data_IF_754358311324
#
_entry.id   IF_754358311324
#
_cell.length_a   1.000
_cell.length_b   1.000
_cell.length_c   1.000
_cell.angle_alpha   90.00
_cell.angle_beta   90.00
_cell.angle_gamma   90.00
#
_symmetry.space_group_name_H-M   'P 1'
#
loop_
_entity.id
_entity.type
_entity.pdbx_description
1 polymer ?
#
# COMPACT_ATOMS: atom_id res chain seq x y z
N UNK A 1 -24.82 -14.40 -13.77
CA UNK A 1 -24.11 -13.27 -12.94
C UNK A 1 -25.05 -13.12 -12.00
N UNK A 2 -26.46 -12.74 -12.08
CA UNK A 2 -27.36 -12.61 -10.75
C UNK A 2 -26.96 -13.46 -9.91
N UNK A 3 -27.26 -14.89 -10.09
CA UNK A 3 -27.60 -16.17 -9.12
C UNK A 3 -26.35 -16.70 -7.86
N UNK A 4 -25.04 -15.86 -8.44
CA UNK A 4 -23.74 -15.86 -7.99
C UNK A 4 -23.70 -14.67 -6.53
N UNK A 5 -24.50 -13.71 -7.62
CA UNK A 5 -24.61 -12.55 -6.58
C UNK A 5 -25.49 -12.76 -5.34
N UNK A 6 -26.93 -13.39 -5.77
CA UNK A 6 -27.74 -13.75 -4.46
C UNK A 6 -27.12 -15.24 -3.59
N UNK A 7 -26.33 -16.12 -3.88
CA UNK A 7 -26.00 -16.83 -3.22
C UNK A 7 -24.61 -16.19 -2.05
N UNK A 8 -23.98 -15.18 -2.56
CA UNK A 8 -23.34 -14.33 -1.83
C UNK A 8 -24.09 -13.57 -0.87
N UNK A 9 -25.17 -12.99 -1.18
CA UNK A 9 -26.21 -11.95 -0.24
C UNK A 9 -26.70 -13.26 1.17
N UNK A 10 -27.20 -14.28 0.42
CA UNK A 10 -28.08 -15.37 1.24
C UNK A 10 -26.32 -16.00 1.99
N UNK A 11 -24.89 -15.96 1.39
CA UNK A 11 -24.24 -16.51 2.36
C UNK A 11 -24.05 -15.32 3.77
N UNK A 12 -23.89 -13.88 3.46
CA UNK A 12 -24.02 -13.02 4.39
C UNK A 12 -25.19 -13.31 5.07
N UNK A 13 -26.10 -13.34 5.04
CA UNK A 13 -27.67 -13.32 5.71
C UNK A 13 -27.47 -14.57 6.99
N UNK A 14 -26.81 -16.04 6.17
CA UNK A 14 -26.61 -17.28 6.77
C UNK A 14 -25.08 -16.88 8.42
N UNK A 15 -24.79 -15.78 7.64
CA UNK A 15 -23.18 -15.62 8.64
C UNK A 15 -24.07 -15.03 9.72
N UNK A 16 -24.53 -14.13 9.97
CA UNK A 16 -25.52 -13.14 10.51
C UNK A 16 -26.21 -14.07 11.53
N UNK A 17 -26.83 -15.11 11.05
CA UNK A 17 -27.97 -16.19 11.81
C UNK A 17 -27.18 -16.83 12.79
N UNK A 18 -25.61 -17.07 12.84
CA UNK A 18 -24.68 -17.94 12.80
C UNK A 18 -24.41 -19.27 12.37
N UNK A 19 -25.13 -19.77 10.92
CA UNK A 19 -25.10 -20.88 10.39
C UNK A 19 -23.94 -20.71 9.61
N UNK A 20 -22.93 -21.06 10.66
CA UNK A 20 -21.60 -20.75 10.00
C UNK A 20 -21.02 -22.09 8.78
N UNK A 21 -21.59 -22.84 8.73
CA UNK A 21 -20.70 -23.62 7.73
C UNK A 21 -21.72 -23.67 6.79
N UNK A 22 -23.03 -23.49 6.70
CA UNK A 22 -24.00 -23.01 5.65
C UNK A 22 -23.74 -21.76 4.44
N UNK A 23 -23.05 -20.76 5.16
CA UNK A 23 -22.61 -19.66 4.53
C UNK A 23 -21.26 -19.92 4.15
N UNK A 24 -20.37 -20.30 5.00
CA UNK A 24 -19.24 -20.98 4.16
C UNK A 24 -19.07 -21.25 2.72
N UNK A 25 -20.52 -22.73 3.05
CA UNK A 25 -20.54 -23.29 1.20
C UNK A 25 -21.47 -22.45 0.23
N UNK A 26 -22.29 -21.77 0.77
CA UNK A 26 -22.92 -20.83 -0.27
C UNK A 26 -21.93 -19.51 -0.62
N UNK A 27 -20.98 -19.12 0.24
CA UNK A 27 -19.77 -18.84 -0.48
C UNK A 27 -18.86 -19.03 -1.70
N UNK A 28 -18.44 -20.21 -1.30
CA UNK A 28 -18.00 -21.13 -2.13
C UNK A 28 -18.64 -21.21 -3.27
N UNK A 29 -19.90 -21.90 -3.70
CA UNK A 29 -21.02 -21.96 -4.16
C UNK A 29 -20.68 -20.71 -5.50
N UNK A 30 -20.49 -19.39 -4.63
CA UNK A 30 -21.04 -18.11 -5.29
C UNK A 30 -19.68 -18.02 -6.24
N UNK A 31 -18.56 -18.30 -5.47
CA UNK A 31 -17.09 -17.82 -6.58
C UNK A 31 -17.32 -18.81 -7.38
N UNK A 32 -17.50 -20.37 -7.21
CA UNK A 32 -17.16 -20.97 -7.81
C UNK A 32 -18.39 -20.93 -9.54
N UNK A 33 -19.62 -20.51 -9.29
CA UNK A 33 -20.79 -20.03 -9.87
C UNK A 33 -20.51 -18.99 -10.58
N UNK A 34 -19.67 -17.77 -10.34
CA UNK A 34 -19.44 -16.73 -10.91
C UNK A 34 -18.31 -17.18 -12.07
N UNK A 35 -17.10 -18.13 -11.51
CA UNK A 35 -16.19 -18.57 -12.44
C UNK A 35 -16.78 -19.45 -13.39
N UNK A 36 -17.65 -20.03 -13.40
CA UNK A 36 -18.45 -21.10 -14.19
C UNK A 36 -18.88 -20.36 -15.37
N UNK A 37 -19.20 -19.22 -15.10
CA UNK A 37 -20.11 -17.87 -15.98
C UNK A 37 -19.43 -17.22 -16.30
N UNK A 38 -18.04 -17.12 -16.69
CA UNK A 38 -17.50 -15.63 -17.06
C UNK A 38 -17.72 -14.61 -16.64
N UNK A 39 -17.81 -14.47 -15.20
CA UNK A 39 -18.21 -13.40 -14.15
C UNK A 39 -16.99 -12.66 -14.01
N UNK A 40 -17.19 -11.63 -14.28
CA UNK A 40 -15.76 -10.47 -12.96
C UNK A 40 -14.93 -11.40 -12.13
N UNK A 41 -13.49 -11.07 -12.61
CA UNK A 41 -12.31 -11.96 -11.36
C UNK A 41 -12.71 -10.86 -10.13
N UNK A 42 -13.24 -9.74 -10.21
CA UNK A 42 -13.49 -9.06 -8.88
C UNK A 42 -15.25 -8.93 -8.73
N UNK A 43 -15.77 -9.59 -8.26
CA UNK A 43 -17.18 -9.34 -7.99
C UNK A 43 -17.35 -8.82 -6.42
N UNK A 44 -17.69 -7.49 -5.97
CA UNK A 44 -17.96 -7.53 -4.86
C UNK A 44 -18.83 -8.16 -3.83
N UNK A 45 -19.73 -8.82 -4.46
CA UNK A 45 -20.67 -9.64 -3.42
C UNK A 45 -20.07 -11.09 -3.18
N UNK A 46 -19.38 -11.55 -4.10
CA UNK A 46 -18.94 -12.80 -4.18
C UNK A 46 -17.25 -12.47 -3.23
N UNK A 47 -16.76 -11.28 -3.57
CA UNK A 47 -15.56 -10.84 -2.79
C UNK A 47 -15.94 -11.11 -0.83
N UNK A 48 -17.29 -10.12 -0.94
CA UNK A 48 -17.55 -9.95 0.46
C UNK A 48 -17.85 -10.98 1.20
N UNK A 49 -18.27 -11.95 0.89
CA UNK A 49 -19.34 -13.32 1.40
C UNK A 49 -17.84 -14.14 1.32
N UNK A 50 -16.71 -14.18 0.92
CA UNK A 50 -15.40 -14.72 0.62
C UNK A 50 -15.02 -14.49 2.13
N UNK A 51 -15.02 -12.72 2.30
CA UNK A 51 -13.81 -12.29 3.01
C UNK A 51 -14.75 -12.24 4.33
N UNK A 52 -16.15 -12.22 4.90
CA UNK A 52 -16.31 -12.48 5.96
C UNK A 52 -16.32 -13.88 6.26
N UNK A 53 -16.47 -14.64 5.81
CA UNK A 53 -16.36 -15.65 6.03
C UNK A 53 -14.98 -15.98 6.31
N UNK A 54 -14.00 -16.11 5.61
CA UNK A 54 -12.53 -16.06 6.20
C UNK A 54 -12.27 -15.36 7.41
N UNK A 55 -12.69 -13.96 7.91
CA UNK A 55 -12.53 -13.30 8.93
C UNK A 55 -13.49 -14.15 10.33
N UNK A 56 -14.22 -14.63 9.56
CA UNK A 56 -14.95 -15.55 10.42
C UNK A 56 -14.14 -16.78 11.05
N UNK A 57 -13.54 -17.35 10.21
CA UNK A 57 -12.83 -18.77 10.25
C UNK A 57 -11.34 -18.55 11.29
N UNK A 58 -11.21 -17.39 10.81
CA UNK A 58 -10.02 -16.71 12.16
C UNK A 58 -9.91 -16.18 13.75
N UNK A 59 -11.43 -15.90 13.59
CA UNK A 59 -11.65 -15.11 14.59
C UNK A 59 -10.79 -13.79 14.49
N UNK A 60 -10.98 -13.09 13.44
CA UNK A 60 -10.85 -11.77 12.91
C UNK A 60 -9.23 -11.72 12.99
N UNK A 61 -8.51 -12.90 12.99
CA UNK A 61 -7.19 -12.19 13.28
C UNK A 61 -6.11 -11.76 12.57
N UNK A 62 -6.84 -11.54 10.95
CA UNK A 62 -6.23 -10.81 10.32
C UNK A 62 -6.03 -9.41 10.51
N UNK A 63 -6.29 -8.81 11.46
CA UNK A 63 -6.79 -7.37 12.37
C UNK A 63 -5.81 -7.53 13.27
N UNK A 64 -4.35 -7.04 13.83
CA UNK A 64 -3.62 -7.13 14.70
C UNK A 64 -4.03 -5.87 15.57
N UNK A 65 -3.94 -6.07 16.93
CA UNK A 65 -3.90 -5.05 18.08
C UNK A 65 -2.94 -4.88 18.38
N UNK A 66 -1.40 -5.37 18.39
CA UNK A 66 -0.35 -5.25 18.76
C UNK A 66 -0.19 -4.06 19.23
N UNK A 67 -0.47 -2.90 17.97
CA UNK A 67 0.28 -1.17 18.51
C UNK A 67 -0.92 -0.96 19.42
N UNK A 68 -0.76 0.40 20.39
CA UNK A 68 -0.68 0.80 21.38
C UNK A 68 -1.26 2.35 20.70
N UNK A 69 -0.51 2.65 19.63
CA UNK A 69 -0.78 4.32 19.23
C UNK A 69 -1.03 4.29 17.32
N UNK A 70 -1.55 5.34 16.80
CA UNK A 70 -1.94 5.18 15.31
C UNK A 70 -0.23 4.70 15.14
N UNK A 71 -0.53 3.92 13.89
CA UNK A 71 0.35 3.32 13.21
C UNK A 71 0.31 4.37 11.66
N UNK A 72 1.54 4.12 11.58
CA UNK A 72 1.61 5.56 10.51
C UNK A 72 2.70 4.92 9.40
N UNK A 73 3.49 4.36 9.74
CA UNK A 73 4.38 3.44 8.33
C UNK A 73 3.80 1.55 8.84
N UNK A 74 4.08 1.20 7.21
CA UNK A 74 4.32 -0.12 7.04
C UNK A 74 5.02 -0.37 5.60
N UNK A 75 5.72 -1.38 5.73
CA UNK A 75 6.36 -2.05 4.43
C UNK A 75 6.84 -2.93 4.50
N UNK A 76 6.96 -4.06 3.04
CA UNK A 76 6.82 -5.61 3.31
C UNK A 76 8.69 -5.79 2.94
N UNK A 77 9.13 -6.47 3.93
CA UNK A 77 10.30 -6.78 3.99
C UNK A 77 10.97 -8.13 3.02
N UNK A 78 9.94 -9.02 3.24
CA UNK A 78 9.81 -10.40 3.04
C UNK A 78 8.84 -10.94 2.31
N UNK A 79 8.45 -12.28 1.72
CA UNK A 79 7.41 -12.47 1.04
C UNK A 79 6.14 -12.62 2.42
N UNK A 80 6.64 -12.74 3.73
CA UNK A 80 5.30 -12.99 4.83
C UNK A 80 5.85 -11.69 6.31
N UNK A 81 7.27 -11.28 6.04
CA UNK A 81 7.60 -10.02 7.01
C UNK A 81 6.75 -8.79 6.66
N UNK A 82 6.78 -7.94 7.46
CA UNK A 82 6.22 -6.75 7.25
C UNK A 82 6.70 -5.98 8.30
N UNK A 83 7.49 -4.56 8.53
CA UNK A 83 7.59 -4.14 9.35
C UNK A 83 6.43 -3.02 9.88
N UNK A 84 6.14 -2.86 10.31
CA UNK A 84 5.12 -1.22 11.39
C UNK A 84 5.60 -0.37 11.88
N UNK A 85 5.35 0.84 12.04
CA UNK A 85 6.27 1.90 12.93
C UNK A 85 4.83 2.65 13.37
N UNK A 86 4.59 3.06 14.49
CA UNK A 86 3.64 3.70 15.13
C UNK A 86 4.22 5.16 15.91
N UNK A 87 3.38 5.78 16.38
CA UNK A 87 3.76 7.31 16.69
C UNK A 87 4.58 7.66 18.02
N UNK A 88 4.13 6.35 18.60
CA UNK A 88 5.19 5.99 20.25
C UNK A 88 6.48 5.89 19.84
N UNK A 89 6.98 5.36 18.41
CA UNK A 89 8.21 5.16 18.04
C UNK A 89 8.44 3.19 18.31
N UNK A 90 6.97 2.66 18.53
CA UNK A 90 7.03 1.43 18.34
C UNK A 90 7.71 0.56 16.89
N UNK A 91 8.79 0.16 16.42
CA UNK A 91 8.74 -0.38 15.35
C UNK A 91 8.86 -1.71 15.70
N UNK A 92 7.65 -2.54 14.77
CA UNK A 92 7.73 -3.99 15.34
C UNK A 92 7.62 -4.54 13.89
N UNK A 93 8.43 -6.10 13.85
CA UNK A 93 8.60 -6.83 13.05
C UNK A 93 7.19 -7.95 13.13
N UNK A 94 6.54 -7.90 12.26
CA UNK A 94 5.93 -9.02 12.21
C UNK A 94 5.36 -9.98 10.87
N UNK A 95 5.01 -11.00 11.33
CA UNK A 95 4.58 -12.57 10.27
C UNK A 95 3.37 -12.33 10.15
N UNK A 96 2.62 -12.38 8.65
CA UNK A 96 2.00 -12.71 8.34
C UNK A 96 1.83 -13.78 8.05
N UNK A 97 0.65 -14.48 8.32
CA UNK A 97 0.13 -15.94 8.26
C UNK A 97 -1.02 -16.51 7.52
N UNK A 98 -1.19 -17.51 7.38
CA UNK A 98 -3.13 -18.12 7.47
C UNK A 98 -4.13 -17.90 8.15
N UNK A 99 -3.51 -17.86 9.12
CA UNK A 99 -4.54 -17.36 10.69
C UNK A 99 -4.13 -16.03 11.21
N UNK A 100 -3.56 -15.11 10.39
CA UNK A 100 -3.13 -13.65 10.67
C UNK A 100 -1.77 -13.01 10.57
N UNK A 101 -1.68 -11.47 11.54
CA UNK A 101 -0.42 -11.15 12.42
C UNK A 101 0.07 -11.09 13.53
N UNK A 102 1.33 -12.04 13.18
CA UNK A 102 2.22 -12.18 14.43
C UNK A 102 3.47 -11.09 14.98
N UNK A 103 3.23 -10.36 15.64
CA UNK A 103 4.48 -9.74 16.18
C UNK A 103 5.46 -10.72 16.58
N UNK A 104 7.07 -10.65 15.73
CA UNK A 104 8.30 -11.98 16.03
C UNK A 104 9.12 -10.75 17.19
N UNK A 105 9.45 -9.66 16.52
CA UNK A 105 9.96 -8.61 17.22
C UNK A 105 9.30 -7.39 17.35
N UNK A 106 10.21 -6.39 18.39
CA UNK A 106 9.86 -4.82 18.21
C UNK A 106 11.75 -4.22 18.61
N UNK A 107 11.31 -2.83 18.53
CA UNK A 107 12.70 -2.00 18.64
C UNK A 107 11.74 -0.53 18.64
N UNK A 108 12.27 -0.18 20.20
CA UNK A 108 11.63 1.47 20.78
C UNK A 108 12.64 2.66 20.49
N UNK A 109 12.27 3.09 19.21
CA UNK A 109 12.88 4.55 19.11
C UNK A 109 12.89 5.32 19.62
N UNK A 110 11.75 5.97 20.16
CA UNK A 110 10.90 6.83 21.40
C UNK A 110 10.49 8.07 20.47
N UNK A 111 10.34 8.30 19.36
CA UNK A 111 10.08 9.16 18.69
C UNK A 111 9.05 8.49 17.14
N UNK A 112 8.12 9.49 17.02
CA UNK A 112 6.85 9.31 16.10
C UNK A 112 7.62 9.16 14.72
N UNK A 113 7.79 7.54 13.85
CA UNK A 113 7.83 6.88 13.33
C UNK A 113 7.34 6.84 12.09
N UNK A 114 7.53 8.05 11.06
CA UNK A 114 7.09 8.70 9.94
C UNK A 114 6.62 7.66 8.80
N UNK A 115 7.50 7.01 8.68
CA UNK A 115 8.08 6.43 6.90
C UNK A 115 8.84 5.33 7.49
N UNK A 116 8.28 4.13 6.53
CA UNK A 116 9.16 2.80 6.42
C UNK A 116 9.82 2.25 5.04
N UNK A 117 11.01 1.91 4.49
CA UNK A 117 11.35 1.94 3.14
C UNK A 117 12.21 0.59 3.04
N UNK A 118 11.46 -0.41 2.92
CA UNK A 118 12.31 -1.57 2.44
C UNK A 118 13.42 -1.17 1.43
N UNK A 119 14.92 -1.08 1.73
CA UNK A 119 15.65 -1.69 0.36
C UNK A 119 15.56 -3.13 0.00
N UNK A 120 14.59 -3.56 -1.30
CA UNK A 120 14.42 -5.13 -1.63
C UNK A 120 15.72 -5.83 -1.92
N UNK A 121 16.93 -5.50 -2.26
CA UNK A 121 18.38 -5.65 -2.77
C UNK A 121 19.26 -5.88 -1.25
N UNK A 122 19.25 -4.82 -0.67
CA UNK A 122 20.34 -4.79 0.63
C UNK A 122 19.97 -5.76 1.23
N UNK A 123 18.36 -5.76 1.71
CA UNK A 123 17.36 -6.07 2.80
C UNK A 123 17.75 -5.21 4.14
N UNK A 124 18.07 -3.56 4.11
CA UNK A 124 17.98 -3.04 4.79
C UNK A 124 16.47 -1.74 4.95
N UNK A 125 16.14 -1.88 5.78
CA UNK A 125 15.15 -0.99 6.11
C UNK A 125 15.15 0.31 6.89
N UNK A 126 14.79 2.04 5.98
CA UNK A 126 14.47 2.58 6.73
C UNK A 126 13.58 3.34 7.69
N UNK A 127 13.71 3.22 8.10
CA UNK A 127 12.61 3.91 9.53
C UNK A 127 12.91 5.82 9.75
N UNK A 128 12.09 6.28 9.57
CA UNK A 128 12.51 8.05 9.11
C UNK A 128 11.51 8.24 10.42
N UNK A 129 11.99 9.30 11.38
CA UNK A 129 10.85 9.67 12.35
C UNK A 129 10.62 11.45 12.23
N UNK A 130 9.76 11.47 12.94
CA UNK A 130 9.06 12.98 12.77
C UNK A 130 10.14 14.19 13.31
N UNK A 131 11.32 13.99 14.09
CA UNK A 131 12.48 14.88 14.33
C UNK A 131 13.57 14.58 13.29
N UNK A 132 13.54 13.89 11.87
CA UNK A 132 14.22 13.74 11.26
C UNK A 132 15.62 12.92 11.45
N UNK A 133 15.05 12.32 12.79
CA UNK A 133 16.14 10.94 12.83
C UNK A 133 16.20 9.53 11.66
N UNK A 134 16.93 9.10 11.14
CA UNK A 134 16.75 8.06 10.52
C UNK A 134 17.49 6.73 11.10
N UNK A 135 16.61 5.76 10.78
CA UNK A 135 17.50 4.30 11.28
C UNK A 135 17.34 3.55 10.63
N UNK A 136 18.75 3.04 9.98
CA UNK A 136 18.63 1.56 8.96
C UNK A 136 18.75 0.66 9.96
N UNK A 137 17.71 -0.27 9.34
CA UNK A 137 17.88 -1.57 10.40
C UNK A 137 17.81 -2.68 9.08
N UNK A 138 18.42 -4.02 9.75
CA UNK A 138 17.54 -5.10 8.92
C UNK A 138 17.21 -6.42 9.95
N UNK A 139 16.80 -7.43 9.51
CA UNK A 139 16.01 -8.51 9.91
C UNK A 139 17.31 -9.78 10.17
N UNK A 140 17.20 -10.22 11.36
CA UNK A 140 18.48 -11.14 11.49
C UNK A 140 17.90 -12.46 11.27
N UNK A 141 18.43 -13.48 11.05
CA UNK A 141 18.32 -15.08 10.74
C UNK A 141 17.06 -15.44 11.69
N UNK A 142 16.99 -15.08 13.49
CA UNK A 142 16.09 -15.00 14.26
C UNK A 142 14.72 -14.24 14.20
N UNK A 143 14.80 -13.56 13.26
CA UNK A 143 13.61 -12.71 13.37
C UNK A 143 13.91 -11.53 14.05
N UNK A 144 14.81 -11.31 14.30
CA UNK A 144 15.07 -10.19 15.46
C UNK A 144 15.23 -8.77 14.42
N UNK A 145 14.82 -7.12 14.67
CA UNK A 145 15.69 -5.95 14.25
C UNK A 145 16.82 -5.58 14.47
N UNK A 146 17.99 -5.00 13.74
CA UNK A 146 19.08 -5.10 13.91
C UNK A 146 19.63 -3.28 13.13
N UNK A 147 20.09 -2.67 13.88
CA UNK A 147 20.86 -1.34 13.62
C UNK A 147 21.96 -1.51 12.65
N UNK A 148 22.13 -1.18 11.70
CA UNK A 148 23.13 -1.13 10.79
C UNK A 148 23.43 0.35 10.43
N UNK A 149 22.84 1.11 10.76
CA UNK A 149 23.29 2.74 10.55
C UNK A 149 22.39 3.46 11.18
N UNK A 150 22.64 5.04 11.76
CA UNK A 150 21.88 6.19 12.34
C UNK A 150 22.23 7.14 10.95
N UNK A 151 21.49 8.03 11.18
CA UNK A 151 21.59 9.59 10.19
C UNK A 151 21.01 10.33 10.79
N UNK A 152 20.89 11.94 10.45
CA UNK A 152 19.59 12.58 10.48
C UNK A 152 19.59 13.59 9.09
N UNK A 153 18.24 13.98 9.06
CA UNK A 153 17.67 14.49 7.59
C UNK A 153 17.28 15.85 8.19
N UNK A 154 17.71 16.95 7.33
CA UNK A 154 16.76 17.74 7.82
C UNK A 154 15.53 18.61 7.68
N UNK A 155 14.39 18.93 8.19
CA UNK A 155 13.40 18.66 8.25
C UNK A 155 12.33 17.34 8.45
N UNK A 156 10.96 17.74 8.91
CA UNK A 156 10.37 16.29 8.98
C UNK A 156 10.27 15.58 7.55
N UNK A 157 10.67 14.12 7.61
CA UNK A 157 10.27 13.39 6.63
C UNK A 157 8.98 13.60 6.37
N UNK A 158 8.45 13.10 4.90
CA UNK A 158 7.32 12.91 4.37
C UNK A 158 6.66 11.87 3.15
N UNK A 159 7.89 11.22 2.71
CA UNK A 159 8.40 10.33 1.93
C UNK A 159 9.55 9.81 0.93
N UNK A 160 9.37 8.39 1.17
CA UNK A 160 10.66 7.84 0.98
C UNK A 160 10.59 6.72 -0.12
N UNK A 161 11.46 6.45 -0.88
CA UNK A 161 11.86 5.85 -1.94
C UNK A 161 12.99 5.08 -2.33
N UNK A 162 13.31 3.86 -2.65
CA UNK A 162 14.41 3.01 -3.00
C UNK A 162 14.64 3.14 -4.66
N UNK A 163 15.83 3.14 -4.83
CA UNK A 163 16.45 2.75 -6.45
C UNK A 163 17.69 2.40 -5.94
N UNK A 164 18.27 1.26 -6.58
CA UNK A 164 19.09 0.21 -6.48
C UNK A 164 19.70 0.34 -4.98
N UNK A 165 20.72 0.56 -4.33
CA UNK A 165 20.78 0.78 -3.28
C UNK A 165 20.70 2.76 -2.72
N UNK A 166 20.48 3.39 -3.04
CA UNK A 166 20.26 4.73 -2.66
C UNK A 166 18.55 4.81 -2.09
N UNK A 167 18.99 5.50 -0.95
CA UNK A 167 17.10 6.15 -0.19
C UNK A 167 17.09 7.26 -1.05
N UNK A 168 16.04 7.98 -1.61
CA UNK A 168 15.41 8.99 -1.66
C UNK A 168 14.57 9.43 -0.41
N UNK A 169 14.86 10.79 -0.05
CA UNK A 169 13.92 11.23 1.40
C UNK A 169 13.19 12.73 0.98
N UNK A 170 11.88 12.82 1.23
CA UNK A 170 11.57 13.96 0.55
C UNK A 170 10.96 14.45 2.35
N UNK A 171 11.77 15.95 2.63
CA UNK A 171 10.88 15.93 4.17
C UNK A 171 10.64 17.88 3.65
N UNK A 172 9.86 18.08 4.92
CA UNK A 172 9.29 19.71 4.71
C UNK A 172 10.71 20.91 4.33
N UNK A 173 12.23 20.37 4.54
CA UNK A 173 12.95 21.18 4.05
C UNK A 173 13.91 20.85 3.14
N UNK A 174 13.85 20.09 2.32
CA UNK A 174 14.06 19.47 0.77
C UNK A 174 13.91 17.44 0.33
N UNK A 175 14.35 18.21 -0.87
CA UNK A 175 14.79 16.57 -1.19
C UNK A 175 16.29 16.41 -1.09
N UNK A 176 15.89 15.16 -0.52
CA UNK A 176 17.66 14.42 -0.35
C UNK A 176 17.74 12.79 -0.86
N UNK A 177 19.39 12.67 -1.25
CA UNK A 177 19.40 11.45 -1.60
C UNK A 177 20.90 11.08 -0.84
N UNK A 178 20.57 9.73 -0.57
CA UNK A 178 21.47 9.28 0.28
C UNK A 178 22.24 7.44 -0.12
N UNK A 179 23.03 7.13 -0.74
CA UNK A 179 23.72 6.49 -1.45
C UNK A 179 24.67 5.46 -0.57
N UNK A 180 24.28 4.04 -1.05
CA UNK A 180 24.90 3.09 -0.31
C UNK A 180 26.15 3.24 -1.01
N UNK A 181 27.59 3.50 -0.25
CA UNK A 181 28.81 3.31 -0.57
C UNK A 181 29.71 3.29 0.55
N UNK A 182 30.03 2.18 0.37
CA UNK A 182 31.60 1.35 0.90
C UNK A 182 30.90 1.09 2.56
N UNK A 183 29.85 -0.07 2.43
CA UNK A 183 28.99 -0.79 3.47
C UNK A 183 28.63 0.33 4.26
N UNK A 184 27.79 1.59 3.88
CA UNK A 184 27.27 2.77 4.88
C UNK A 184 26.31 3.67 3.64
N UNK A 185 25.21 3.83 4.36
CA UNK A 185 24.54 5.29 3.82
C UNK A 185 25.25 6.51 3.48
N UNK A 186 25.86 7.02 2.72
CA UNK A 186 26.27 8.54 2.56
C UNK A 186 25.56 8.95 2.04
N UNK A 187 24.98 10.98 2.23
CA UNK A 187 24.47 11.77 1.47
C UNK A 187 24.87 12.36 0.30
N UNK A 188 24.48 12.33 -0.37
CA UNK A 188 24.59 12.15 -2.17
C UNK A 188 23.66 13.48 -2.64
N UNK A 189 23.43 14.78 -2.19
CA UNK A 189 23.04 15.59 -2.39
C UNK A 189 21.64 16.19 -1.78
N UNK A 190 20.92 17.14 -1.88
CA UNK A 190 19.80 17.71 -1.27
C UNK A 190 19.29 18.98 -2.43
N UNK A 191 18.39 18.65 -3.03
CA UNK A 191 17.04 19.66 -3.98
C UNK A 191 16.51 21.17 -2.75
N UNK A 192 17.13 22.14 -2.52
CA UNK A 192 16.38 22.60 -1.52
C UNK A 192 15.05 23.14 -2.36
N UNK A 193 14.01 22.70 -1.80
CA UNK A 193 12.27 22.47 -2.36
C UNK A 193 11.76 21.75 -1.17
N UNK A 194 10.71 22.75 -0.82
CA UNK A 194 10.12 22.12 0.61
C UNK A 194 8.55 22.18 0.14
N UNK A 195 8.07 22.19 -1.11
CA UNK A 195 6.75 22.46 -1.49
C UNK A 195 6.45 21.03 -1.88
N UNK A 196 7.44 19.99 -1.95
CA UNK A 196 7.03 18.11 -2.31
C UNK A 196 6.00 18.02 -1.84
N UNK A 197 5.08 17.97 -1.79
CA UNK A 197 3.77 16.97 -1.02
C UNK A 197 4.21 14.99 -1.16
N UNK A 198 4.61 14.51 -2.23
CA UNK A 198 5.07 13.37 -2.40
C UNK A 198 5.79 13.33 -3.29
N UNK A 199 6.36 12.17 -3.47
CA UNK A 199 7.41 11.70 -4.64
C UNK A 199 7.29 10.07 -4.75
N UNK A 200 7.56 9.60 -6.11
CA UNK A 200 7.95 8.55 -6.28
C UNK A 200 9.00 7.81 -7.38
N UNK A 201 10.17 6.76 -7.47
CA UNK A 201 11.06 6.86 -8.31
C UNK A 201 11.27 5.82 -9.31
N UNK A 202 11.09 5.16 -10.15
CA UNK A 202 10.89 4.68 -11.23
C UNK A 202 11.54 2.96 -11.37
N UNK A 203 11.36 1.71 -11.85
CA UNK A 203 12.56 1.06 -12.11
C UNK A 203 13.39 1.65 -13.11
N UNK A 204 13.57 2.79 -13.97
CA UNK A 204 14.53 2.89 -14.68
C UNK A 204 15.17 4.27 -13.69
N UNK A 205 14.93 4.27 -12.65
CA UNK A 205 15.85 5.66 -11.95
C UNK A 205 14.69 7.25 -12.13
N UNK A 206 13.83 6.91 -13.13
CA UNK A 206 13.11 8.65 -13.34
C UNK A 206 12.05 8.85 -12.01
N UNK A 207 12.40 10.46 -11.40
CA UNK A 207 11.77 10.69 -10.74
C UNK A 207 10.40 11.79 -11.31
N UNK A 208 9.25 10.86 -10.04
CA UNK A 208 8.05 11.85 -10.06
C UNK A 208 7.86 12.51 -9.10
N UNK A 209 7.86 14.05 -8.53
CA UNK A 209 7.78 14.92 -8.10
C UNK A 209 6.31 15.77 -7.71
N UNK A 210 5.80 15.25 -7.01
CA UNK A 210 4.62 15.90 -6.50
C UNK A 210 4.83 17.17 -6.18
N UNK A 211 3.90 18.27 -5.89
CA UNK A 211 3.89 19.58 -5.50
C UNK A 211 2.27 19.91 -5.42
N UNK A 212 1.89 20.19 -4.83
CA UNK A 212 0.83 21.13 -4.70
C UNK A 212 -0.09 20.49 -5.62
N UNK A 213 -0.51 20.52 -6.75
CA UNK A 213 -1.68 19.94 -7.78
C UNK A 213 -0.90 19.22 -8.73
N UNK A 214 0.63 19.47 -8.79
CA UNK A 214 1.09 19.41 -10.08
C UNK A 214 2.18 18.51 -10.02
N UNK A 215 2.40 17.46 -10.72
CA UNK A 215 3.07 16.22 -10.78
C UNK A 215 4.40 16.56 -12.25
N UNK A 216 5.51 16.42 -11.99
CA UNK A 216 6.78 16.64 -12.37
C UNK A 216 7.59 15.05 -12.95
N UNK A 217 8.01 15.47 -13.98
CA UNK A 217 9.33 13.96 -14.06
C UNK A 217 10.21 14.54 -14.78
N UNK A 218 11.17 13.80 -13.71
CA UNK A 218 12.91 14.30 -14.38
C UNK A 218 13.50 12.96 -14.61
N UNK A 219 14.36 12.66 -15.71
CA UNK A 219 14.74 11.70 -16.11
C UNK A 219 16.13 10.99 -14.66
N UNK A 220 16.46 11.53 -14.02
CA UNK A 220 17.40 11.49 -12.90
C UNK A 220 17.66 12.35 -11.69
N UNK A 221 17.73 12.10 -10.79
CA UNK A 221 18.61 13.01 -9.91
C UNK A 221 19.76 13.70 -10.29
N UNK A 222 19.44 15.28 -10.29
CA UNK A 222 20.10 16.13 -10.10
C UNK A 222 19.59 16.89 -11.32
N UNK A 223 18.64 16.48 -12.24
CA UNK A 223 18.18 16.59 -13.52
C UNK A 223 17.09 17.87 -13.50
N UNK A 224 17.13 18.76 -12.07
CA UNK A 224 15.83 19.00 -12.05
C UNK A 224 15.88 20.68 -12.72
N UNK A 225 16.49 21.35 -13.98
CA UNK A 225 15.90 21.86 -15.09
C UNK A 225 15.26 21.51 -16.15
N UNK A 226 15.58 20.17 -16.26
CA UNK A 226 14.95 19.29 -17.58
C UNK A 226 13.53 18.25 -16.90
N UNK A 227 12.53 19.55 -16.94
CA UNK A 227 11.09 18.85 -17.14
C UNK A 227 10.75 17.93 -17.69
N UNK A 228 10.92 16.57 -17.83
CA UNK A 228 10.24 15.86 -19.41
C UNK A 228 8.75 15.74 -19.19
N UNK A 229 8.19 15.65 -18.45
CA UNK A 229 6.18 15.59 -18.35
C UNK A 229 6.10 16.09 -17.22
N UNK A 230 4.80 16.82 -17.59
CA UNK A 230 3.94 17.21 -16.19
C UNK A 230 2.30 17.25 -16.39
N UNK A 231 1.80 17.03 -15.07
CA UNK A 231 0.68 16.51 -15.31
C UNK A 231 0.43 17.90 -14.03
N UNK A 232 -1.35 18.06 -14.65
CA UNK A 232 -1.89 19.02 -13.33
C UNK A 232 -3.42 18.41 -13.26
N UNK A 233 -3.38 18.23 -11.59
CA UNK A 233 -4.83 17.85 -11.19
C UNK A 233 -5.61 19.30 -10.42
N UNK A 234 -7.16 19.09 -9.93
CA UNK A 234 -7.82 19.99 -9.98
C UNK A 234 -7.89 20.03 -8.25
N UNK A 235 -6.60 19.21 -7.77
CA UNK A 235 -6.71 19.55 -6.04
C UNK A 235 -5.25 18.90 -6.23
N UNK A 236 -4.65 19.08 -4.45
CA UNK A 236 -3.24 18.94 -4.20
C UNK A 236 -2.95 17.63 -4.01
N UNK A 237 -1.95 16.94 -5.06
CA UNK A 237 -1.30 15.43 -4.66
C UNK A 237 -1.00 15.40 -3.36
N UNK A 238 -1.77 14.14 -2.77
CA UNK A 238 -0.93 13.21 -1.62
C UNK A 238 -0.07 12.39 -2.10
N UNK A 239 -0.40 11.80 -2.86
CA UNK A 239 0.34 10.02 -2.99
C UNK A 239 0.67 9.83 -4.43
N UNK A 240 1.18 9.64 -4.77
CA UNK A 240 1.93 8.88 -6.46
C UNK A 240 2.74 7.67 -6.39
N UNK A 241 2.31 7.16 -7.37
CA UNK A 241 2.55 5.64 -7.65
C UNK A 241 3.23 5.33 -8.76
N UNK A 242 4.05 5.11 -9.69
CA UNK A 242 4.29 4.34 -10.89
C UNK A 242 4.76 2.34 -11.13
N UNK A 243 3.68 2.37 -11.70
CA UNK A 243 4.03 0.61 -11.68
C UNK A 243 5.55 0.23 -12.37
N UNK A 244 5.98 -0.54 -11.83
CA UNK A 244 7.15 -1.61 -12.63
C UNK A 244 7.62 -1.31 -13.65
N UNK A 245 6.74 -1.56 -14.63
CA UNK A 245 7.23 -1.33 -15.88
C UNK A 245 6.75 -0.04 -16.69
N UNK A 246 6.52 1.19 -15.57
CA UNK A 246 6.51 2.27 -15.88
C UNK A 246 5.48 2.80 -17.45
N UNK A 247 4.33 1.65 -17.10
CA UNK A 247 3.18 1.98 -18.34
C UNK A 247 2.03 2.53 -17.63
N UNK A 248 2.12 3.05 -16.39
CA UNK A 248 0.88 3.56 -15.71
C UNK A 248 1.33 4.34 -14.40
N UNK A 249 0.85 5.23 -14.60
CA UNK A 249 1.24 6.12 -13.35
C UNK A 249 -0.44 6.35 -12.24
N UNK A 250 -0.28 6.36 -11.24
CA UNK A 250 -1.41 6.62 -10.37
C UNK A 250 -0.99 7.79 -9.33
N UNK A 251 -2.54 8.76 -9.39
CA UNK A 251 -2.43 9.77 -8.14
C UNK A 251 -3.60 9.67 -7.49
N UNK A 252 -2.79 9.44 -5.81
CA UNK A 252 -3.90 10.19 -5.03
C UNK A 252 -4.05 11.73 -4.63
N UNK A 253 -5.73 12.12 -4.58
CA UNK A 253 -5.63 13.53 -4.06
C UNK A 253 -6.34 14.10 -2.86
N UNK A 254 -6.49 15.15 -2.59
CA UNK A 254 -6.52 15.21 -0.74
C UNK A 254 -7.91 15.75 -1.20
N UNK A 255 -8.87 15.49 -2.27
CA UNK A 255 -10.54 16.13 -2.44
C UNK A 255 -10.87 14.35 -2.47
N UNK A 256 -10.21 13.21 -2.31
CA UNK A 256 -10.90 11.96 -2.76
C UNK A 256 -10.41 11.57 -4.29
N UNK A 257 -10.06 12.20 -5.36
CA UNK A 257 -9.69 12.02 -6.44
C UNK A 257 -8.74 10.47 -6.36
N UNK A 258 -8.94 10.15 -7.33
CA UNK A 258 -7.72 8.90 -7.52
C UNK A 258 -7.86 9.08 -8.99
N UNK A 259 -6.64 9.47 -9.24
CA UNK A 259 -6.52 10.10 -11.00
C UNK A 259 -5.09 8.61 -11.39
N UNK A 260 -5.42 7.99 -12.60
CA UNK A 260 -4.57 6.59 -13.43
C UNK A 260 -4.56 6.97 -14.71
N UNK A 261 -3.27 7.19 -15.30
CA UNK A 261 -2.76 7.01 -16.78
C UNK A 261 -2.13 6.53 -17.49
N UNK A 262 -2.18 6.12 -18.52
CA UNK A 262 -1.35 5.19 -19.74
C UNK A 262 -0.37 6.30 -20.21
N UNK A 263 0.80 6.18 -19.01
CA UNK A 263 1.82 6.91 -19.45
C UNK A 263 2.77 7.01 -20.75
N UNK A 264 2.61 5.40 -21.29
CA UNK A 264 3.29 5.21 -22.76
C UNK A 264 2.77 5.67 -23.77
N UNK A 265 1.48 5.19 -23.68
CA UNK A 265 0.24 5.65 -24.62
C UNK A 265 -0.23 6.98 -25.10
N UNK A 266 -0.05 7.54 -23.54
CA UNK A 266 -0.34 8.91 -23.84
C UNK A 266 -2.13 9.33 -23.47
N UNK A 267 -2.75 8.09 -22.96
CA UNK A 267 -4.38 7.97 -23.23
C UNK A 267 -4.47 8.81 -22.30
N UNK A 268 -5.99 9.32 -22.38
CA UNK A 268 -6.50 9.84 -21.56
C UNK A 268 -6.79 9.61 -20.14
N UNK A 269 -6.59 10.24 -18.41
CA UNK A 269 -6.65 9.65 -17.35
C UNK A 269 -7.99 9.28 -17.30
N UNK A 270 -8.13 7.92 -16.82
CA UNK A 270 -8.69 8.01 -15.41
C UNK A 270 -8.58 8.97 -14.38
N UNK A 271 -9.95 9.67 -13.97
CA UNK A 271 -10.11 10.78 -12.74
C UNK A 271 -11.52 10.77 -12.34
N UNK A 272 -11.36 10.37 -11.18
CA UNK A 272 -12.89 10.05 -10.60
C UNK A 272 -12.55 10.03 -8.69
N UNK A 273 -13.86 11.18 -8.01
CA UNK A 273 -14.00 10.98 -6.91
C UNK A 273 -13.85 9.46 -6.31
N UNK A 274 -13.30 8.94 -5.79
CA UNK A 274 -13.44 7.48 -5.59
C UNK A 274 -13.60 7.20 -4.35
N UNK A 275 -12.75 7.99 -3.51
CA UNK A 275 -12.78 8.43 -1.85
C UNK A 275 -13.80 9.62 -1.64
N UNK A 276 -13.95 9.73 0.00
CA UNK A 276 -15.30 10.64 0.29
C UNK A 276 -14.32 11.56 0.57
N UNK A 277 -12.68 11.65 1.54
CA UNK A 277 -12.00 12.31 2.06
C UNK A 277 -10.60 12.09 0.90
N UNK A 278 -9.42 12.64 1.45
CA UNK A 278 -8.17 12.24 1.17
C UNK A 278 -7.77 10.88 0.92
N UNK A 279 -7.07 10.66 -0.38
CA UNK A 279 -6.30 9.31 -0.48
C UNK A 279 -4.37 9.86 -0.53
N UNK A 280 -4.46 9.02 0.60
CA UNK A 280 -3.46 9.26 1.43
C UNK A 280 -2.06 8.26 1.05
N UNK A 281 -2.36 7.16 0.45
CA UNK A 281 -1.51 5.91 -0.59
C UNK A 281 -2.56 5.45 -1.39
N UNK A 282 -1.21 5.31 -2.27
CA UNK A 282 -1.75 4.53 -3.88
C UNK A 282 -0.58 3.71 -4.17
N UNK A 283 -0.87 2.43 -3.96
CA UNK A 283 0.27 0.99 -4.67
C UNK A 283 -0.02 0.53 -5.90
N UNK A 284 0.58 0.00 -6.80
CA UNK A 284 0.36 -1.00 -8.15
C UNK A 284 1.15 -2.05 -7.28
N UNK A 285 0.33 -2.94 -7.49
CA UNK A 285 1.21 -4.40 -7.68
C UNK A 285 0.72 -5.01 -9.09
N UNK A 286 1.60 -6.38 -9.43
CA UNK A 286 0.69 -7.36 -10.37
C UNK A 286 0.55 -8.47 -9.65
N UNK A 287 -0.67 -8.99 -9.95
CA UNK A 287 -1.36 -10.00 -9.68
C UNK A 287 -0.29 -11.55 -9.74
N UNK A 288 -0.40 -12.72 -9.34
CA UNK A 288 -0.09 -13.81 -9.78
C UNK A 288 -0.84 -13.76 -11.13
N UNK A 289 -1.92 -13.25 -11.53
CA UNK A 289 -2.90 -14.00 -12.47
C UNK A 289 -2.11 -12.94 -14.03
N UNK A 290 -1.03 -11.72 -13.33
CA UNK A 290 -0.38 -11.07 -14.75
C UNK A 290 -1.28 -9.78 -14.80
N UNK A 291 -2.41 -9.51 -13.76
CA UNK A 291 -3.11 -8.25 -13.88
C UNK A 291 -2.32 -7.24 -12.84
N UNK A 292 -1.98 -6.48 -13.48
CA UNK A 292 -1.80 -4.58 -12.62
C UNK A 292 -2.95 -4.27 -11.71
N UNK A 293 -2.81 -4.41 -10.32
CA UNK A 293 -3.86 -4.26 -9.61
C UNK A 293 -3.18 -2.61 -8.61
N UNK A 294 -4.47 -1.75 -8.28
CA UNK A 294 -3.69 -0.58 -7.98
C UNK A 294 -4.89 -0.66 -7.06
N UNK A 295 -4.16 -0.55 -5.85
CA UNK A 295 -4.72 -0.53 -4.11
C UNK A 295 -4.71 1.11 -3.70
N UNK A 296 -5.56 1.91 -3.29
CA UNK A 296 -5.94 3.07 -2.78
C UNK A 296 -6.46 3.60 -1.45
N UNK A 297 -5.95 4.05 -0.54
CA UNK A 297 -6.19 3.98 0.99
C UNK A 297 -6.44 5.64 1.46
N UNK A 298 -7.22 5.89 2.31
CA UNK A 298 -7.00 7.13 3.01
C UNK A 298 -7.77 7.67 3.93
N UNK A 299 -8.54 8.44 4.12
CA UNK A 299 -8.83 9.38 5.12
C UNK A 299 -10.55 9.00 5.42
N UNK A 300 -11.28 8.60 4.31
CA UNK A 300 -12.83 7.96 4.37
C UNK A 300 -12.33 6.49 4.97
N UNK A 301 -11.55 6.07 5.64
CA UNK A 301 -11.26 4.51 6.20
C UNK A 301 -11.26 3.52 5.61
N UNK A 302 -11.43 3.69 4.27
CA UNK A 302 -11.12 2.20 3.15
C UNK A 302 -9.96 1.62 2.47
N UNK A 303 -9.56 1.03 1.96
CA UNK A 303 -9.22 0.49 0.92
C UNK A 303 -9.51 0.05 -0.07
N UNK A 304 -9.63 0.48 -1.34
CA UNK A 304 -10.02 0.61 -2.46
C UNK A 304 -8.75 -0.87 -3.45
N UNK A 305 -9.38 -1.62 -4.43
CA UNK A 305 -8.70 -2.46 -5.02
C UNK A 305 -9.46 -1.87 -6.69
N UNK A 306 -8.35 -1.97 -7.46
CA UNK A 306 -8.81 -1.52 -9.03
C UNK A 306 -8.01 -2.18 -9.91
N UNK A 307 -8.71 -3.16 -10.50
CA UNK A 307 -7.90 -2.93 -12.02
C UNK A 307 -7.92 -2.51 -12.76
N UNK A 308 -6.63 -2.15 -12.73
CA UNK A 308 -5.89 -0.97 -14.33
C UNK A 308 -6.64 -1.00 -15.40
N UNK A 309 -6.65 -2.14 -16.21
CA UNK A 309 -7.24 -1.97 -17.79
C UNK A 309 -9.11 -1.82 -17.56
N UNK A 310 -9.90 -2.27 -16.29
CA UNK A 310 -10.74 -2.09 -16.11
C UNK A 310 -11.41 -0.67 -16.20
N UNK A 311 -10.34 -0.06 -15.05
CA UNK A 311 -11.01 1.38 -14.59
C UNK A 311 -10.97 1.93 -16.10
N UNK A 312 -9.55 2.14 -17.10
CA UNK A 312 -9.02 2.52 -18.10
C UNK A 312 -10.03 2.24 -19.35
N UNK A 313 -10.65 1.20 -19.21
CA UNK A 313 -11.79 0.92 -19.95
C UNK A 313 -13.22 1.10 -19.64
N UNK A 314 -13.41 1.98 -18.37
CA UNK A 314 -14.69 2.47 -18.12
C UNK A 314 -15.19 1.45 -17.33
N UNK A 315 -14.96 0.24 -17.05
CA UNK A 315 -15.44 -0.67 -16.08
C UNK A 315 -15.57 -0.13 -14.82
N UNK A 316 -16.37 0.09 -14.07
CA UNK A 316 -16.07 1.06 -12.37
C UNK A 316 -16.78 -0.30 -11.91
N UNK A 317 -17.31 -1.32 -12.26
CA UNK A 317 -17.94 -2.47 -10.80
C UNK A 317 -17.10 -3.71 -10.69
N UNK A 318 -15.86 -3.67 -11.24
CA UNK A 318 -14.37 -4.21 -10.35
C UNK A 318 -13.80 -3.47 -9.18
N UNK A 319 -14.58 -2.39 -8.76
CA UNK A 319 -13.62 -2.07 -7.83
C UNK A 319 -14.18 -2.37 -6.10
N UNK A 320 -13.27 -2.83 -5.52
CA UNK A 320 -13.50 -3.72 -3.98
C UNK A 320 -13.35 -2.56 -3.22
N UNK A 321 -13.89 -2.34 -2.43
CA UNK A 321 -13.91 -1.28 -1.43
C UNK A 321 -13.65 -2.39 -0.12
N UNK A 322 -12.82 -2.03 0.88
CA UNK A 322 -13.09 -2.99 2.10
C UNK A 322 -12.86 -2.09 2.91
N UNK A 323 -13.71 -2.66 3.96
CA UNK A 323 -14.07 -2.08 5.05
C UNK A 323 -13.57 -2.85 6.56
N UNK A 324 -12.92 -2.43 7.14
CA UNK A 324 -12.61 -2.45 8.78
C UNK A 324 -11.73 -1.91 9.65
N UNK A 325 -11.38 -0.58 9.41
CA UNK A 325 -10.54 0.36 10.24
C UNK A 325 -11.65 1.28 10.32
N UNK A 326 -11.67 1.85 11.54
CA UNK A 326 -12.66 3.04 11.98
C UNK A 326 -11.96 4.21 12.31
N UNK A 327 -10.71 4.65 11.65
CA UNK A 327 -10.37 5.77 11.55
C UNK A 327 -9.59 6.07 9.97
N UNK A 328 -8.55 7.18 9.45
CA UNK A 328 -7.75 7.40 8.50
C UNK A 328 -6.53 6.32 8.27
N UNK A 329 -6.36 5.99 7.20
CA UNK A 329 -5.73 4.84 6.80
C UNK A 329 -4.77 5.50 6.27
N UNK A 330 -3.27 5.60 6.99
CA UNK A 330 -2.10 6.47 6.54
C UNK A 330 -1.54 5.53 5.13
N UNK A 331 -1.38 4.35 5.16
CA UNK A 331 -0.45 3.88 4.22
C UNK A 331 -0.76 2.45 4.04
N UNK A 332 -0.16 1.88 3.00
CA UNK A 332 -0.43 0.62 2.36
C UNK A 332 0.64 0.04 2.00
N UNK A 333 1.03 -1.53 2.18
CA UNK A 333 1.99 -1.86 1.24
C UNK A 333 1.40 -3.70 0.54
N UNK A 334 1.96 -3.79 -0.78
CA UNK A 334 1.57 -4.97 -0.94
C UNK A 334 2.69 -6.31 -0.54
N UNK A 335 2.38 -7.55 0.00
CA UNK A 335 3.73 -8.57 0.10
C UNK A 335 3.70 -8.57 -0.98
N UNK A 336 5.25 -9.11 -1.89
CA UNK A 336 5.93 -9.21 -3.01
C UNK A 336 5.38 -10.40 -3.82
N UNK A 337 4.06 -11.47 -3.41
CA UNK A 337 3.38 -12.07 -3.93
C UNK A 337 1.82 -11.74 -4.90
N UNK A 338 1.79 -10.54 -4.03
CA UNK A 338 0.64 -9.70 -4.44
C UNK A 338 -0.70 -9.74 -4.26
N UNK A 339 -0.82 -11.22 -3.31
CA UNK A 339 -1.91 -11.69 -3.22
C UNK A 339 -2.99 -11.24 -1.91
N UNK A 340 -1.78 -10.48 -1.14
CA UNK A 340 -1.81 -9.77 0.21
C UNK A 340 -1.56 -8.39 0.22
N UNK A 341 -2.43 -7.37 0.90
CA UNK A 341 -2.22 -6.26 1.04
C UNK A 341 -2.16 -5.88 2.81
N UNK A 342 -1.67 -5.05 3.28
CA UNK A 342 -1.36 -4.23 4.68
C UNK A 342 -2.18 -2.97 4.34
N UNK A 343 -2.38 -2.89 5.32
CA UNK A 343 -2.87 -1.41 5.71
C UNK A 343 -2.86 -0.92 7.21
N UNK A 344 -2.34 0.02 7.33
CA UNK A 344 -1.89 0.56 9.04
C UNK A 344 -2.82 2.31 9.18
N UNK A 345 -3.09 2.32 10.13
CA UNK A 345 -4.21 3.57 10.48
C UNK A 345 -4.06 4.36 11.69
N UNK A 346 -4.85 5.26 11.61
CA UNK A 346 -4.87 6.15 13.40
C UNK A 346 -5.83 5.34 14.02
N UNK A 347 -6.72 3.90 14.15
CA UNK A 347 -6.92 3.11 14.87
C UNK A 347 -6.11 2.35 15.53
N UNK A 348 -4.99 2.29 15.24
CA UNK A 348 -3.81 1.69 16.06
C UNK A 348 -3.76 0.12 15.13
N UNK A 349 -4.93 -0.49 14.23
CA UNK A 349 -4.89 -1.77 13.78
C UNK A 349 -3.34 -1.42 12.13
N UNK A 350 -2.88 -3.17 12.43
CA UNK A 350 -2.38 -3.53 11.09
C UNK A 350 -3.47 -4.35 10.40
N UNK A 351 -4.19 -4.15 9.37
CA UNK A 351 -4.93 -5.47 8.69
C UNK A 351 -4.26 -5.76 7.54
N UNK A 352 -4.54 -7.26 7.55
CA UNK A 352 -4.09 -7.38 6.32
C UNK A 352 -5.08 -7.90 5.45
N UNK A 353 -5.65 -8.15 4.15
CA UNK A 353 -6.71 -8.16 2.92
C UNK A 353 -6.12 -9.32 1.88
N UNK A 354 -6.80 -10.13 1.29
CA UNK A 354 -6.59 -10.58 0.41
C UNK A 354 -6.83 -9.91 -0.58
N UNK A 355 -6.09 -9.75 -1.60
CA UNK A 355 -6.18 -8.99 -2.83
C UNK A 355 -7.06 -9.49 -4.18
N UNK A 356 -7.47 -10.62 -4.05
CA UNK A 356 -8.27 -11.11 -4.83
C UNK A 356 -9.75 -12.47 -4.67
N UNK A 357 -10.09 -12.30 -4.99
CA UNK A 357 -11.58 -13.43 -4.89
C UNK A 357 -10.76 -14.78 -4.60
N UNK A 358 -9.91 -15.03 -6.13
CA UNK A 358 -9.26 -16.33 -5.69
C UNK A 358 -8.20 -16.64 -4.73
N UNK A 359 -7.48 -15.13 -4.14
CA UNK A 359 -6.52 -15.86 -3.09
C UNK A 359 -7.14 -15.86 -1.99
N UNK A 360 -8.36 -15.58 -1.54
CA UNK A 360 -9.48 -15.30 -0.46
C UNK A 360 -9.82 -16.68 -0.73
N UNK A 361 -10.50 -17.21 -1.80
CA UNK A 361 -11.31 -18.49 -1.85
C UNK A 361 -10.40 -19.81 -1.22
N UNK A 362 -8.76 -19.47 -2.02
CA UNK A 362 -7.82 -20.64 -1.17
C UNK A 362 -7.67 -20.79 0.33
N UNK A 363 -7.87 -18.72 0.48
CA UNK A 363 -7.52 -18.95 2.26
C UNK A 363 -8.26 -19.88 3.16
N UNK A 364 -9.84 -19.90 2.48
CA UNK A 364 -11.36 -20.08 3.07
C UNK A 364 -10.91 -21.39 2.86
N UNK A 365 -10.50 -22.46 2.06
CA UNK A 365 -10.67 -23.68 1.74
C UNK A 365 -9.54 -24.40 2.53
N UNK A 366 -8.58 -23.77 2.53
CA UNK A 366 -7.02 -24.56 3.36
C UNK A 366 -7.94 -23.85 5.14
#
# INVERSE_FOLDING_TARGET
MAQARNLAYQSNLLLQENRVAESKQLAVDAYNLNAKNNGPLQNADVYNALMFNYNNKINNNNQSLFHQMPVKAVTAYSDNLILTGDEGGTLALMQVNANGTIALSKLQLKEDIRLLCTNKTSKHVLAATATGNVFVLTVTDQNTLQLVQQFKVVGTPKAAAVFKDNYYIATTEGFMKWSYQSSQYVADGMWNRKDINHFTVSSSGKLWVANGNKIEQFAAWGDWSNIQKTYTLNAAITSVAVDVSETYLAIGAYNGTVWVSNIKAGTAPYSTALHLSSVDDVRFSELPSGKIQLATAGYDQTVKLLDVQSILGNKTEDVITLRGHTKWIYHITYLPQGNQLISVSEDAKVIVWYTSSEALYKALKN
#
